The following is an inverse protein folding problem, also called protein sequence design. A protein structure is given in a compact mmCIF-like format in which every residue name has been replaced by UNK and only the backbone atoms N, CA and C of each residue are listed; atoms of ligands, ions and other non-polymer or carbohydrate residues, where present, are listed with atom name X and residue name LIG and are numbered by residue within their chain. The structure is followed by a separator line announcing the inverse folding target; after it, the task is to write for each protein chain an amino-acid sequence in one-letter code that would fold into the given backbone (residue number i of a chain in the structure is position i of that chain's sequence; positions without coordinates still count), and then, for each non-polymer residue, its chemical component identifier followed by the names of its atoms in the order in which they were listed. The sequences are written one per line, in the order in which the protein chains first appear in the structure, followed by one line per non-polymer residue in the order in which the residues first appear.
data_IF_143011103552
#
_entry.id   IF_143011103552
#
_cell.length_a   1.000
_cell.length_b   1.000
_cell.length_c   1.000
_cell.angle_alpha   90.00
_cell.angle_beta   90.00
_cell.angle_gamma   90.00
#
_symmetry.space_group_name_H-M   'P 1'
#
loop_
_entity.id
_entity.type
_entity.pdbx_description
1 polymer ?
#
# COMPACT_ATOMS: atom_id res chain seq x y z
N UNK A 1 -4.38 10.99 24.50
CA UNK A 1 -5.51 10.46 23.34
C UNK A 1 -4.52 9.75 22.49
N UNK A 2 -5.09 9.23 21.80
CA UNK A 2 -4.47 8.39 20.45
C UNK A 2 -6.05 8.39 19.50
N UNK A 3 -5.81 9.14 18.78
CA UNK A 3 -7.08 9.45 17.63
C UNK A 3 -6.95 8.30 16.53
N UNK A 4 -7.80 8.01 17.26
CA UNK A 4 -7.84 6.25 15.97
C UNK A 4 -8.25 6.70 14.32
N UNK A 5 -7.90 6.71 13.69
CA UNK A 5 -7.81 7.47 11.87
C UNK A 5 -8.84 6.38 11.30
N UNK A 6 -9.96 6.35 11.23
CA UNK A 6 -10.89 5.28 10.05
C UNK A 6 -10.70 5.81 8.18
N UNK A 7 -10.14 5.46 8.10
CA UNK A 7 -10.31 5.34 6.01
C UNK A 7 -11.66 5.04 6.13
N UNK A 8 -12.94 6.32 5.83
CA UNK A 8 -14.06 6.37 5.82
C UNK A 8 -13.99 5.97 4.19
N UNK A 9 -13.44 6.52 3.39
CA UNK A 9 -13.18 6.45 2.08
C UNK A 9 -12.21 6.42 1.11
N UNK A 10 -11.73 5.32 0.35
CA UNK A 10 -10.11 4.66 -0.05
C UNK A 10 -10.43 5.00 -1.16
N UNK A 11 -11.45 5.60 -2.00
CA UNK A 11 -11.50 5.98 -3.76
C UNK A 11 -11.63 7.60 -4.05
N UNK A 12 -11.14 8.50 -4.31
CA UNK A 12 -11.20 9.45 -4.75
C UNK A 12 -11.62 10.31 -6.01
N UNK A 13 -11.21 8.95 -6.92
CA UNK A 13 -11.08 9.49 -8.58
C UNK A 13 -10.64 10.62 -8.96
N UNK A 14 -9.74 11.37 -7.76
CA UNK A 14 -8.98 12.49 -8.47
C UNK A 14 -7.58 11.72 -9.59
N UNK A 15 -7.39 10.88 -9.63
CA UNK A 15 -6.21 10.03 -10.46
C UNK A 15 -6.89 9.55 -12.00
N UNK A 16 -8.13 9.77 -11.79
CA UNK A 16 -8.63 9.86 -13.28
C UNK A 16 -8.08 10.14 -14.64
N UNK A 17 -7.71 11.21 -14.33
CA UNK A 17 -6.69 12.34 -15.56
C UNK A 17 -5.30 12.08 -15.53
N UNK A 18 -4.71 10.25 -15.09
CA UNK A 18 -3.34 9.98 -15.30
C UNK A 18 -2.70 10.55 -14.23
N UNK A 19 -2.79 11.75 -13.46
CA UNK A 19 -1.77 12.32 -12.40
C UNK A 19 -2.28 11.30 -10.96
N UNK A 20 -1.54 11.69 -10.14
CA UNK A 20 -1.66 11.41 -8.98
C UNK A 20 -0.39 12.16 -7.92
N UNK A 21 -1.13 12.54 -6.74
CA UNK A 21 -0.50 13.62 -5.18
C UNK A 21 0.76 12.84 -5.09
N UNK A 22 1.82 13.41 -4.69
CA UNK A 22 2.87 13.63 -4.32
C UNK A 22 3.08 14.30 -2.62
N UNK A 23 3.26 13.60 -2.23
CA UNK A 23 3.42 14.29 -0.55
C UNK A 23 4.59 15.46 -0.85
N UNK A 24 3.65 16.94 -0.22
CA UNK A 24 4.22 17.95 -0.66
C UNK A 24 4.90 18.28 -1.84
N UNK A 25 4.57 17.99 -2.88
CA UNK A 25 5.66 18.14 -4.12
C UNK A 25 4.16 18.12 -5.56
N UNK A 26 2.92 18.41 -5.02
CA UNK A 26 2.04 18.38 -6.00
C UNK A 26 1.44 17.33 -6.82
N UNK A 27 0.85 17.10 -7.75
CA UNK A 27 0.26 15.82 -8.57
C UNK A 27 1.26 15.42 -9.95
N UNK A 28 1.63 14.21 -10.33
CA UNK A 28 2.57 13.92 -11.31
C UNK A 28 1.87 12.87 -12.01
N UNK A 29 1.99 12.61 -12.74
CA UNK A 29 1.85 11.62 -13.98
C UNK A 29 2.22 10.02 -13.24
N UNK A 30 1.50 9.20 -13.59
CA UNK A 30 1.18 7.96 -13.56
C UNK A 30 2.87 7.35 -13.70
N UNK A 31 3.33 7.53 -14.69
CA UNK A 31 4.23 7.34 -15.43
C UNK A 31 5.48 7.78 -15.03
N UNK A 32 5.58 8.56 -13.95
CA UNK A 32 6.66 9.17 -13.20
C UNK A 32 7.36 7.98 -12.64
N UNK A 33 8.87 8.19 -12.85
CA UNK A 33 9.62 6.96 -12.24
C UNK A 33 9.40 7.08 -10.62
N UNK A 34 9.69 8.04 -10.27
CA UNK A 34 9.30 7.72 -8.18
C UNK A 34 7.70 7.03 -8.21
N UNK A 35 6.81 7.39 -8.78
CA UNK A 35 5.70 6.22 -8.57
C UNK A 35 5.66 5.05 -8.99
N UNK A 36 6.43 5.04 -10.16
CA UNK A 36 7.07 3.53 -10.54
C UNK A 36 7.97 3.09 -9.37
N UNK A 37 8.77 3.39 -9.02
CA UNK A 37 9.84 2.95 -7.72
C UNK A 37 8.63 2.86 -6.37
N UNK A 38 7.84 3.56 -6.27
CA UNK A 38 7.03 3.59 -4.76
C UNK A 38 6.02 2.72 -5.28
N UNK A 39 5.82 2.35 -6.14
CA UNK A 39 4.54 0.78 -6.90
C UNK A 39 5.27 0.22 -6.66
N UNK A 40 6.97 -0.33 -6.97
CA UNK A 40 7.64 -1.86 -6.97
C UNK A 40 7.75 -1.80 -5.23
N UNK A 41 7.90 -1.04 -4.32
CA UNK A 41 8.00 -1.28 -2.92
C UNK A 41 7.09 -1.64 -2.11
N UNK A 42 5.61 -0.92 -3.22
CA UNK A 42 4.51 -1.45 -2.39
C UNK A 42 3.66 -3.03 -2.95
N UNK A 43 4.54 -3.28 -3.84
CA UNK A 43 3.84 -4.53 -4.47
C UNK A 43 5.27 -5.85 -3.63
N UNK A 44 6.73 -5.09 -3.13
CA UNK A 44 7.40 -5.90 -2.58
C UNK A 44 6.77 -6.25 -0.81
N UNK A 45 6.03 -5.08 -0.35
CA UNK A 45 5.82 -5.31 0.68
C UNK A 45 4.06 -6.08 0.77
N UNK A 46 3.66 -5.90 -0.07
CA UNK A 46 2.88 -6.80 -0.15
C UNK A 46 3.16 -8.51 -0.09
N UNK A 47 3.72 -8.86 -1.12
CA UNK A 47 4.03 -10.05 -0.79
C UNK A 47 5.03 -10.76 0.34
N UNK A 48 5.48 -9.93 0.85
CA UNK A 48 6.31 -10.14 2.18
C UNK A 48 4.79 -10.26 3.07
N UNK A 49 4.22 -9.48 2.67
CA UNK A 49 2.82 -9.70 4.14
C UNK A 49 2.14 -11.56 3.73
N UNK A 50 2.33 -11.34 2.53
CA UNK A 50 1.78 -12.98 2.13
C UNK A 50 2.49 -14.10 2.88
N UNK A 51 3.82 -14.01 2.43
CA UNK A 51 5.09 -14.82 3.39
C UNK A 51 4.51 -15.26 4.97
N UNK A 52 4.86 -13.81 4.87
CA UNK A 52 4.11 -13.52 6.79
C UNK A 52 3.14 -14.18 7.27
N UNK A 53 2.14 -14.02 6.43
CA UNK A 53 1.11 -14.96 6.90
C UNK A 53 0.54 -16.37 6.65
N UNK A 54 1.35 -16.91 5.40
CA UNK A 54 1.75 -18.20 5.45
C UNK A 54 2.10 -19.09 6.28
N UNK A 55 3.46 -18.29 6.93
CA UNK A 55 4.35 -19.07 8.14
C UNK A 55 3.51 -18.53 9.68
N UNK A 56 2.47 -17.41 9.67
CA UNK A 56 1.54 -17.73 10.82
C UNK A 56 0.85 -18.56 11.17
N UNK A 57 0.56 -18.99 9.95
CA UNK A 57 -0.45 -20.18 9.65
C UNK A 57 0.03 -21.50 10.11
N UNK A 58 1.05 -21.86 9.92
CA UNK A 58 2.00 -23.07 9.93
C UNK A 58 2.31 -22.83 11.56
N UNK A 59 2.41 -21.90 12.20
CA UNK A 59 2.42 -21.61 13.32
C UNK A 59 1.60 -21.88 14.48
N UNK A 60 0.52 -21.43 14.19
CA UNK A 60 -1.08 -21.96 14.37
C UNK A 60 -1.66 -23.56 14.50
N UNK A 61 -1.05 -24.22 13.40
CA UNK A 61 -1.32 -25.36 13.15
C UNK A 61 -0.38 -26.52 13.54
N UNK A 62 0.14 -26.30 14.42
CA UNK A 62 0.95 -27.33 14.94
C UNK A 62 0.37 -27.84 16.46
N UNK A 63 0.54 -29.09 16.03
CA UNK A 63 -0.30 -30.10 16.88
C UNK A 63 0.41 -29.93 18.01
N UNK A 64 0.03 -30.07 19.40
CA UNK A 64 0.48 -30.21 20.67
C UNK A 64 0.52 -31.24 21.23
#
# INVERSE_FOLDING_TARGET
MSENYRITKVYTRSGDDGTTGLVGKGRVSKNHRRIQSYGTVDELNAALGLARAHLNQDASNLPS
#
